data_IF_473878426842
#
_entry.id   IF_473878426842
#
_cell.length_a   1.000
_cell.length_b   1.000
_cell.length_c   1.000
_cell.angle_alpha   90.00
_cell.angle_beta   90.00
_cell.angle_gamma   90.00
#
_symmetry.space_group_name_H-M   'P 1'
#
loop_
_entity.id
_entity.type
_entity.pdbx_description
1 polymer ?
#
# COMPACT_ATOMS: atom_id res chain seq x y z
N UNK A 1 7.25 -20.77 28.04
CA UNK A 1 6.38 -20.03 27.92
C UNK A 1 5.19 -20.14 27.04
N UNK A 2 4.18 -20.74 27.34
CA UNK A 2 2.78 -21.17 26.68
C UNK A 2 2.56 -19.95 25.96
N UNK A 3 2.59 -20.05 24.42
CA UNK A 3 1.42 -18.72 23.83
C UNK A 3 0.28 -18.89 24.24
N UNK A 4 -0.57 -18.31 24.55
CA UNK A 4 -2.31 -18.41 24.94
C UNK A 4 -2.89 -19.20 23.09
N UNK A 5 -3.60 -19.91 23.19
CA UNK A 5 -4.06 -20.31 21.96
C UNK A 5 -5.12 -19.12 21.58
N UNK A 6 -4.79 -18.18 21.06
CA UNK A 6 -5.79 -17.40 20.42
C UNK A 6 -6.84 -18.11 19.43
N UNK A 7 -7.79 -18.44 20.16
CA UNK A 7 -9.02 -18.91 19.56
C UNK A 7 -9.78 -18.28 18.37
N UNK A 8 -10.35 -18.91 17.28
CA UNK A 8 -10.29 -18.02 15.90
C UNK A 8 -11.72 -17.38 16.19
N UNK A 9 -11.99 -15.77 16.21
CA UNK A 9 -13.07 -15.00 16.51
C UNK A 9 -13.81 -15.68 14.83
N UNK A 10 -14.84 -16.29 15.00
CA UNK A 10 -15.55 -16.39 13.66
C UNK A 10 -16.98 -15.58 13.78
N UNK A 11 -16.80 -14.46 12.44
CA UNK A 11 -18.03 -13.79 12.63
C UNK A 11 -19.02 -14.77 11.59
N UNK A 12 -20.72 -13.96 12.01
CA UNK A 12 -21.75 -14.88 11.19
C UNK A 12 -22.48 -13.33 10.37
N UNK A 13 -22.19 -13.71 9.18
CA UNK A 13 -22.88 -12.57 8.24
C UNK A 13 -24.06 -13.29 7.60
N UNK A 14 -25.07 -12.98 7.93
CA UNK A 14 -26.14 -14.10 7.38
C UNK A 14 -26.40 -15.22 8.27
N UNK A 15 -26.48 -16.14 6.97
CA UNK A 15 -26.01 -17.81 7.21
C UNK A 15 -24.64 -18.18 7.55
N UNK A 16 -23.79 -17.61 6.94
CA UNK A 16 -22.37 -17.85 6.50
C UNK A 16 -21.64 -17.32 7.63
N UNK A 17 -20.29 -18.38 8.12
CA UNK A 17 -19.58 -18.44 8.80
C UNK A 17 -18.08 -17.78 8.52
N UNK A 18 -18.03 -16.73 8.65
CA UNK A 18 -16.14 -16.37 7.92
C UNK A 18 -15.28 -16.41 9.79
N UNK A 19 -14.08 -16.27 8.43
CA UNK A 19 -13.03 -15.94 9.34
C UNK A 19 -12.64 -14.88 9.86
N UNK A 20 -12.69 -13.97 11.16
CA UNK A 20 -12.59 -12.78 10.99
C UNK A 20 -11.11 -12.41 10.60
N UNK A 21 -10.15 -13.25 10.58
CA UNK A 21 -8.86 -12.50 9.51
C UNK A 21 -8.40 -12.70 8.35
N UNK A 22 -9.64 -13.40 7.68
CA UNK A 22 -10.11 -13.01 6.59
C UNK A 22 -10.88 -11.76 6.03
N UNK A 23 -11.48 -12.04 6.83
CA UNK A 23 -13.03 -10.60 6.67
C UNK A 23 -12.19 -9.32 6.86
N UNK A 24 -11.32 -9.47 8.03
CA UNK A 24 -10.51 -8.27 8.05
C UNK A 24 -9.04 -8.21 7.34
N UNK A 25 -8.59 -9.00 6.89
CA UNK A 25 -7.65 -8.69 5.81
C UNK A 25 -8.35 -7.80 4.35
N UNK A 26 -9.98 -8.80 4.06
CA UNK A 26 -10.55 -7.70 3.23
C UNK A 26 -10.92 -6.18 3.26
N UNK A 27 -11.19 -6.27 4.73
CA UNK A 27 -11.48 -4.55 4.81
C UNK A 27 -10.20 -3.66 4.72
N UNK A 28 -9.38 -4.16 4.95
CA UNK A 28 -7.79 -3.38 5.16
C UNK A 28 -7.58 -3.57 3.81
N UNK A 29 -7.65 -4.41 2.94
CA UNK A 29 -7.29 -4.45 1.57
C UNK A 29 -8.00 -3.53 0.77
N UNK A 30 -9.02 -3.42 1.21
CA UNK A 30 -9.60 -2.34 0.85
C UNK A 30 -9.52 -1.11 0.09
N UNK A 31 -9.17 -0.86 1.92
CA UNK A 31 -8.68 0.72 2.44
C UNK A 31 -7.25 1.00 1.63
N UNK A 32 -6.80 0.01 1.95
CA UNK A 32 -5.47 0.04 1.67
C UNK A 32 -5.36 0.71 -0.38
N UNK A 33 -6.07 -0.47 -0.57
CA UNK A 33 -6.16 0.05 -2.39
C UNK A 33 -6.57 1.38 -2.65
N UNK A 34 -7.75 2.02 -1.63
CA UNK A 34 -7.76 3.25 -2.12
C UNK A 34 -7.05 4.09 -1.45
N UNK A 35 -6.20 4.17 -0.79
CA UNK A 35 -5.64 5.27 -0.64
C UNK A 35 -3.95 4.93 -1.12
N UNK A 36 -4.24 3.72 -1.71
CA UNK A 36 -3.14 3.72 -2.62
C UNK A 36 -3.72 4.75 -4.27
N UNK A 37 -4.77 4.56 -4.97
CA UNK A 37 -5.80 4.84 -5.89
C UNK A 37 -5.42 6.36 -5.78
N UNK A 38 -6.21 6.90 -4.77
CA UNK A 38 -5.88 8.06 -4.33
C UNK A 38 -4.74 9.03 -4.27
N UNK A 39 -3.55 8.48 -3.27
CA UNK A 39 -2.31 9.05 -2.88
C UNK A 39 -1.65 9.15 -4.54
N UNK A 40 -1.94 8.43 -5.60
CA UNK A 40 -0.91 7.89 -6.48
C UNK A 40 -0.98 9.56 -7.44
N UNK A 41 -2.20 9.99 -7.70
CA UNK A 41 -2.57 10.94 -8.33
C UNK A 41 -2.00 12.84 -7.33
N UNK A 42 -2.16 12.21 -6.24
CA UNK A 42 -2.04 13.86 -5.21
C UNK A 42 -0.53 14.23 -5.15
N UNK A 43 0.16 15.20 -4.60
CA UNK A 43 1.23 15.67 -4.25
C UNK A 43 2.21 15.22 -3.47
N UNK A 44 3.05 14.41 -3.98
CA UNK A 44 4.24 14.03 -3.00
C UNK A 44 5.03 15.24 -2.42
N UNK A 45 5.11 16.70 -3.02
CA UNK A 45 5.41 17.64 -1.96
C UNK A 45 4.76 18.30 -2.51
N UNK A 46 5.12 19.87 -1.29
CA UNK A 46 4.39 20.76 -1.24
C UNK A 46 5.01 21.62 -1.16
N UNK A 47 5.35 23.15 -1.92
CA UNK A 47 5.80 23.94 -1.01
C UNK A 47 5.60 24.86 0.27
N UNK A 48 6.00 25.57 0.87
CA UNK A 48 5.84 25.89 2.11
C UNK A 48 5.58 27.89 1.75
N UNK A 49 5.93 27.89 0.43
CA UNK A 49 5.67 29.41 0.29
C UNK A 49 4.76 29.88 -0.97
N UNK A 50 4.11 30.27 -0.91
CA UNK A 50 3.58 30.45 -1.89
C UNK A 50 3.82 31.06 -3.17
N UNK A 51 3.16 31.23 -4.30
CA UNK A 51 3.86 31.79 -5.72
C UNK A 51 3.33 32.89 -5.38
N UNK A 52 3.77 33.90 -6.58
CA UNK A 52 3.15 35.28 -6.89
C UNK A 52 2.07 35.38 -6.96
N UNK A 53 1.06 34.44 -7.33
CA UNK A 53 -0.21 34.61 -7.89
C UNK A 53 -0.98 34.34 -6.10
N UNK A 54 -0.44 34.26 -5.41
CA UNK A 54 -1.28 33.66 -3.78
C UNK A 54 -1.18 31.95 -3.78
N UNK A 55 -1.05 31.41 -4.78
CA UNK A 55 -1.28 29.68 -5.05
C UNK A 55 -0.26 28.82 -4.34
N UNK A 56 -0.45 27.75 -3.89
CA UNK A 56 0.82 26.81 -3.48
C UNK A 56 0.82 26.07 -4.42
N UNK A 57 2.38 25.75 -4.88
CA UNK A 57 2.93 24.77 -5.64
C UNK A 57 2.88 23.61 -5.08
N UNK A 58 2.84 22.45 -5.71
CA UNK A 58 2.51 21.35 -5.33
C UNK A 58 3.70 20.35 -6.67
N UNK A 59 4.12 18.85 -6.04
CA UNK A 59 5.05 18.42 -7.05
C UNK A 59 4.27 16.79 -6.92
N UNK A 60 3.76 16.11 -7.78
CA UNK A 60 3.32 14.89 -7.70
C UNK A 60 4.15 14.11 -8.64
N UNK A 61 3.79 12.40 -8.42
CA UNK A 61 4.94 11.80 -9.31
C UNK A 61 4.63 12.04 -10.76
N UNK A 62 3.60 12.62 -11.17
CA UNK A 62 3.48 13.03 -12.65
C UNK A 62 3.81 14.64 -13.14
N UNK A 63 3.30 15.28 -12.48
CA UNK A 63 3.98 16.98 -13.07
C UNK A 63 3.50 17.70 -11.88
N UNK A 64 4.06 18.60 -11.95
CA UNK A 64 4.14 20.26 -11.14
C UNK A 64 3.27 21.03 -11.38
N UNK A 65 2.35 21.33 -10.39
CA UNK A 65 1.27 22.47 -10.59
C UNK A 65 1.71 23.62 -9.73
N UNK A 66 1.79 24.48 -10.44
CA UNK A 66 2.08 26.33 -10.04
C UNK A 66 0.61 26.35 -8.84
N UNK A 67 -0.49 25.86 -9.06
CA UNK A 67 -1.88 25.61 -8.30
C UNK A 67 -2.76 24.20 -8.20
N UNK A 68 -1.79 23.65 -6.83
CA UNK A 68 -2.53 22.15 -6.32
C UNK A 68 -3.44 21.94 -6.60
N UNK A 69 -4.61 22.67 -6.53
CA UNK A 69 -6.53 22.46 -6.91
C UNK A 69 -6.69 22.37 -8.74
N UNK A 70 -5.74 22.38 -8.96
CA UNK A 70 -5.75 22.63 -10.77
C UNK A 70 -5.67 20.96 -11.38
N UNK A 71 -6.27 20.59 -11.65
CA UNK A 71 -6.46 19.32 -12.47
C UNK A 71 -5.31 19.03 -13.57
N UNK A 72 -4.72 19.93 -13.94
CA UNK A 72 -3.32 19.85 -14.79
C UNK A 72 -2.28 20.26 -14.35
N UNK A 73 -1.26 19.87 -15.30
CA UNK A 73 0.08 19.96 -14.93
C UNK A 73 0.97 21.40 -15.41
N UNK A 74 1.24 22.36 -15.12
CA UNK A 74 2.05 23.18 -15.38
C UNK A 74 3.54 22.98 -16.03
N UNK A 75 3.77 21.88 -15.47
CA UNK A 75 5.27 21.10 -15.61
C UNK A 75 5.43 19.48 -15.86
N UNK A 76 5.73 19.25 -16.45
CA UNK A 76 6.29 17.76 -16.75
C UNK A 76 7.47 17.27 -15.57
N UNK A 77 7.65 16.31 -14.97
CA UNK A 77 8.87 15.87 -14.27
C UNK A 77 10.20 15.69 -14.74
N UNK A 78 9.96 15.41 -16.02
CA UNK A 78 11.00 15.77 -17.40
C UNK A 78 11.73 17.41 -17.36
N UNK A 79 10.79 18.62 -17.53
CA UNK A 79 11.25 19.84 -17.70
C UNK A 79 11.87 20.24 -16.49
N UNK A 80 11.03 20.22 -15.48
CA UNK A 80 11.19 20.10 -14.22
C UNK A 80 12.91 20.02 -13.67
N UNK A 81 12.59 18.73 -14.08
CA UNK A 81 14.28 18.08 -13.08
C UNK A 81 15.03 17.95 -14.35
N UNK A 82 15.27 18.86 -15.59
CA UNK A 82 15.56 18.51 -16.66
C UNK A 82 17.49 18.96 -16.54
N UNK A 83 17.85 19.14 -15.49
CA UNK A 83 19.36 19.26 -14.98
C UNK A 83 20.02 18.05 -13.97
N UNK A 84 19.27 17.18 -13.53
CA UNK A 84 18.84 16.00 -12.62
C UNK A 84 18.53 14.80 -13.04
N UNK A 85 19.48 14.40 -14.48
CA UNK A 85 19.29 12.69 -14.42
C UNK A 85 18.61 11.56 -13.75
N UNK A 86 19.13 11.54 -12.60
CA UNK A 86 19.17 10.43 -11.65
C UNK A 86 17.68 10.63 -10.69
N UNK A 87 16.77 12.20 -10.51
CA UNK A 87 15.99 12.56 -9.91
C UNK A 87 15.21 11.87 -11.09
N UNK A 88 14.92 12.22 -12.14
CA UNK A 88 13.60 11.81 -13.28
C UNK A 88 13.97 10.36 -13.48
N UNK A 89 14.98 9.88 -13.38
CA UNK A 89 14.83 7.92 -13.56
C UNK A 89 14.65 7.83 -12.41
N UNK A 90 14.62 8.36 -10.64
CA UNK A 90 14.07 7.62 -9.54
C UNK A 90 12.49 8.27 -10.16
N UNK A 91 11.72 9.14 -10.76
CA UNK A 91 10.91 9.39 -11.00
C UNK A 91 9.76 8.18 -11.76
N UNK A 92 10.35 8.49 -12.85
CA UNK A 92 9.91 7.14 -13.77
C UNK A 92 10.18 5.75 -13.08
N UNK A 93 10.71 5.43 -12.72
CA UNK A 93 10.45 4.30 -11.71
C UNK A 93 9.47 3.95 -10.88
N UNK A 94 9.24 5.43 -10.27
CA UNK A 94 8.12 5.18 -9.31
C UNK A 94 6.87 5.18 -9.90
N UNK A 95 6.55 6.19 -11.02
CA UNK A 95 5.29 6.27 -11.68
C UNK A 95 5.09 4.83 -12.13
N UNK A 96 6.36 4.07 -12.42
CA UNK A 96 5.90 2.29 -13.04
C UNK A 96 5.13 1.23 -12.11
N UNK A 97 6.24 1.84 -10.78
CA UNK A 97 6.04 1.10 -9.78
C UNK A 97 4.80 1.35 -9.00
N UNK A 98 4.18 2.64 -8.99
CA UNK A 98 2.74 2.63 -8.56
C UNK A 98 1.74 2.49 -9.51
N UNK A 99 1.53 2.35 -10.92
CA UNK A 99 0.74 1.79 -11.51
C UNK A 99 0.62 0.48 -11.07
N UNK A 100 1.70 -0.10 -11.34
CA UNK A 100 2.02 -1.75 -10.81
C UNK A 100 1.17 -2.01 -9.56
N UNK A 101 1.48 -1.13 -8.68
CA UNK A 101 1.16 -1.48 -7.17
C UNK A 101 -0.69 -1.09 -7.16
N UNK A 102 -1.15 -0.06 -7.98
CA UNK A 102 -2.83 -0.25 -7.85
C UNK A 102 -3.42 -1.21 -9.12
N UNK A 103 -2.78 -1.99 -9.59
CA UNK A 103 -3.19 -3.35 -10.02
C UNK A 103 -2.78 -4.50 -9.14
N UNK A 104 -2.36 -4.35 -7.98
CA UNK A 104 -1.61 -5.59 -7.83
C UNK A 104 -2.56 -5.37 -6.69
N UNK A 105 -2.82 -4.29 -5.46
CA UNK A 105 -4.27 -3.93 -4.81
C UNK A 105 -5.12 -4.22 -5.25
N UNK A 106 -5.82 -3.95 -6.43
CA UNK A 106 -6.62 -4.48 -6.92
C UNK A 106 -7.02 -5.51 -7.01
N UNK A 107 -5.99 -6.59 -7.41
CA UNK A 107 -5.95 -8.08 -7.72
C UNK A 107 -5.90 -8.57 -6.77
N UNK A 108 -5.12 -7.84 -5.19
CA UNK A 108 -5.29 -8.60 -4.30
C UNK A 108 -6.77 -8.76 -3.20
N UNK A 109 -7.14 -7.61 -3.84
CA UNK A 109 -9.13 -7.21 -3.45
C UNK A 109 -9.75 -8.45 -4.05
N UNK A 110 -9.53 -8.59 -5.31
CA UNK A 110 -10.66 -9.18 -6.20
C UNK A 110 -10.37 -10.77 -5.29
N UNK A 111 -9.28 -11.20 -4.93
CA UNK A 111 -8.79 -12.52 -4.55
C UNK A 111 -9.32 -13.17 -3.09
N UNK A 112 -9.20 -11.58 -2.26
CA UNK A 112 -9.53 -11.69 -1.16
C UNK A 112 -10.78 -11.92 -1.01
N UNK A 113 -12.02 -11.38 -1.77
CA UNK A 113 -13.34 -11.29 -2.11
C UNK A 113 -13.56 -12.54 -2.37
N UNK A 114 -13.20 -13.10 -3.14
CA UNK A 114 -13.49 -14.38 -4.08
C UNK A 114 -12.57 -16.01 -2.85
N UNK A 115 -11.74 -15.30 -2.05
CA UNK A 115 -11.37 -16.72 -1.18
C UNK A 115 -12.00 -16.39 -0.11
N UNK A 116 -13.60 -15.49 0.14
CA UNK A 116 -14.27 -15.72 1.07
C UNK A 116 -15.93 -16.56 0.71
N UNK A 117 -15.58 -16.80 -0.48
CA UNK A 117 -16.44 -17.86 -0.91
C UNK A 117 -16.07 -19.39 -0.80
N UNK A 118 -14.78 -19.27 -0.17
CA UNK A 118 -14.56 -20.78 0.41
C UNK A 118 -13.22 -21.42 -0.71
N UNK A 119 -12.63 -20.58 -1.37
CA UNK A 119 -11.46 -21.17 -2.11
C UNK A 119 -10.10 -21.14 -1.63
N UNK A 120 -9.89 -21.85 -0.94
CA UNK A 120 -8.61 -21.90 0.22
C UNK A 120 -7.07 -21.67 -0.41
N UNK A 121 -7.02 -21.93 -1.84
CA UNK A 121 -5.97 -22.23 -2.50
C UNK A 121 -5.15 -20.38 -2.91
N UNK A 122 -6.68 -19.52 -3.20
CA UNK A 122 -6.41 -18.08 -3.84
C UNK A 122 -5.37 -17.74 -1.97
N UNK A 123 -5.54 -18.22 -1.07
CA UNK A 123 -5.25 -17.17 0.23
C UNK A 123 -3.39 -16.87 -0.07
N UNK A 124 -2.43 -18.19 -0.43
CA UNK A 124 -1.46 -17.69 -0.84
C UNK A 124 -1.06 -16.81 -2.11
N UNK A 125 -1.82 -16.97 -2.85
CA UNK A 125 -2.48 -15.75 -4.24
C UNK A 125 -2.06 -14.57 -3.89
N UNK A 126 -3.32 -14.61 -2.85
CA UNK A 126 -3.54 -12.96 -2.31
C UNK A 126 -1.98 -12.87 -1.19
N UNK A 127 -1.26 -13.74 -0.88
CA UNK A 127 -0.03 -13.47 0.04
C UNK A 127 0.64 -12.94 -1.25
N UNK A 128 1.51 -14.25 -1.76
CA UNK A 128 2.00 -13.26 -3.07
C UNK A 128 2.11 -11.91 -3.78
N UNK A 129 0.53 -11.54 -3.52
CA UNK A 129 0.11 -10.37 -4.35
C UNK A 129 0.76 -9.19 -3.03
N UNK A 130 0.25 -9.44 -1.84
CA UNK A 130 0.26 -7.97 -0.93
C UNK A 130 1.69 -8.41 -0.61
N UNK A 131 2.54 -9.19 -0.95
CA UNK A 131 4.34 -8.67 -0.64
C UNK A 131 4.52 -7.83 -1.82
N UNK A 132 4.30 -8.43 -3.36
CA UNK A 132 4.56 -7.44 -4.55
C UNK A 132 3.96 -5.61 -4.56
N UNK A 133 2.92 -6.15 -4.21
CA UNK A 133 2.06 -5.09 -3.22
C UNK A 133 2.74 -4.40 -2.59
N UNK A 134 3.36 -4.64 -1.79
CA UNK A 134 4.34 -4.00 -0.67
C UNK A 134 5.59 -3.28 -1.16
N UNK A 135 6.33 -4.19 -1.85
CA UNK A 135 7.09 -4.09 -2.20
C UNK A 135 7.69 -2.92 -3.54
N UNK A 136 6.40 -2.95 -4.39
CA UNK A 136 6.30 -1.57 -5.08
C UNK A 136 6.15 -0.03 -4.76
N UNK A 137 4.65 -0.44 -3.79
CA UNK A 137 4.55 0.85 -2.64
C UNK A 137 5.82 1.57 -2.07
N UNK A 138 6.70 0.41 -1.56
CA UNK A 138 7.90 0.62 -1.03
C UNK A 138 8.57 1.34 -1.70
N UNK A 139 8.89 0.89 -3.10
CA UNK A 139 10.02 1.68 -3.94
C UNK A 139 9.61 2.93 -4.36
N UNK A 140 8.06 3.47 -4.37
CA UNK A 140 7.58 4.88 -4.46
C UNK A 140 7.55 5.69 -3.60
N UNK A 141 7.65 5.36 -2.15
CA UNK A 141 7.63 6.50 -1.10
C UNK A 141 8.54 6.68 -0.56
N UNK A 142 9.72 5.42 -0.52
CA UNK A 142 11.10 5.27 -0.40
C UNK A 142 11.73 6.54 -1.56
N UNK A 143 11.40 6.28 -2.84
CA UNK A 143 12.23 7.24 -3.45
C UNK A 143 11.43 8.70 -3.26
N UNK A 144 10.80 8.90 -3.34
CA UNK A 144 10.31 10.53 -2.68
C UNK A 144 10.89 10.44 -1.10
N UNK A 145 11.14 9.47 -0.53
CA UNK A 145 11.59 10.27 0.70
C UNK A 145 13.06 10.65 0.71
N UNK A 146 13.89 10.15 -0.46
CA UNK A 146 15.39 9.98 -0.54
C UNK A 146 15.70 11.36 -1.54
N UNK A 147 14.54 11.61 -2.20
CA UNK A 147 14.47 12.59 -3.21
C UNK A 147 14.58 14.05 -1.88
N UNK A 148 13.07 14.13 -1.39
CA UNK A 148 13.61 15.31 0.32
C UNK A 148 14.78 15.55 0.83
N UNK A 149 15.54 14.11 1.01
CA UNK A 149 16.46 14.64 2.44
C UNK A 149 18.03 14.28 1.53
N UNK A 150 18.30 14.03 0.33
CA UNK A 150 19.32 13.82 -0.64
C UNK A 150 19.61 14.81 -1.81
N UNK A 151 20.85 15.46 -1.10
CA UNK A 151 21.41 15.95 -2.30
C UNK A 151 21.52 14.41 -3.50
N UNK A 152 22.00 15.28 -4.87
CA UNK A 152 22.59 14.36 -5.75
C UNK A 152 23.84 14.70 -6.52
N UNK A 153 23.34 16.03 -7.41
CA UNK A 153 24.40 16.35 -7.67
C UNK A 153 24.80 17.74 -7.19
N UNK A 154 25.48 18.63 -7.71
CA UNK A 154 26.00 20.00 -7.22
C UNK A 154 24.95 21.02 -7.44
N UNK A 155 23.95 20.84 -8.94
CA UNK A 155 23.16 21.53 -9.31
C UNK A 155 21.51 21.24 -8.81
N UNK A 156 21.54 19.86 -8.12
CA UNK A 156 20.51 19.12 -7.65
C UNK A 156 20.21 18.53 -6.17
N UNK A 157 19.95 19.73 -5.46
CA UNK A 157 19.51 20.22 -4.33
C UNK A 157 18.32 19.32 -3.87
N UNK A 158 18.42 18.60 -2.57
CA UNK A 158 16.94 18.28 -1.51
C UNK A 158 15.93 19.10 -1.24
N UNK A 159 14.80 18.71 -1.39
CA UNK A 159 13.61 19.27 -2.24
C UNK A 159 13.37 20.06 -0.09
N UNK A 160 13.62 19.55 0.65
CA UNK A 160 13.72 19.83 1.93
C UNK A 160 14.56 21.22 2.29
N UNK A 161 15.48 21.63 1.36
CA UNK A 161 16.44 22.80 1.45
C UNK A 161 15.64 23.90 0.32
N UNK A 162 14.64 23.53 0.01
CA UNK A 162 13.55 24.31 -1.31
C UNK A 162 12.96 24.66 -0.70
N UNK A 163 12.42 24.84 0.60
CA UNK A 163 11.15 25.18 1.28
C UNK A 163 9.82 23.81 0.84
N UNK A 164 10.41 22.94 0.49
CA UNK A 164 9.61 21.63 0.26
C UNK A 164 8.58 21.01 1.34
N UNK A 165 8.11 20.50 1.56
CA UNK A 165 7.48 19.48 2.59
C UNK A 165 6.44 18.27 2.00
N UNK A 166 6.22 17.44 2.87
CA UNK A 166 5.78 16.38 2.07
C UNK A 166 4.46 16.56 1.89
N UNK A 167 4.04 16.07 0.67
CA UNK A 167 2.39 16.31 0.44
C UNK A 167 1.90 15.13 0.58
N UNK A 168 0.50 15.35 0.90
CA UNK A 168 -0.82 14.64 1.19
C UNK A 168 -0.56 12.92 0.29
N UNK A 169 -0.57 13.10 -0.39
CA UNK A 169 -0.47 11.68 -1.44
C UNK A 169 1.30 11.29 -0.95
N UNK A 170 1.76 11.74 -0.22
CA UNK A 170 2.89 10.95 0.01
C UNK A 170 2.67 10.03 1.79
N UNK A 171 1.97 10.53 2.25
CA UNK A 171 1.26 10.02 3.28
C UNK A 171 0.09 9.26 3.44
N UNK A 172 -0.33 9.30 2.25
CA UNK A 172 -1.17 8.04 1.88
C UNK A 172 -0.67 6.96 1.57
N UNK A 173 0.14 6.99 0.21
CA UNK A 173 1.41 5.79 0.42
C UNK A 173 1.99 4.92 1.32
N UNK A 174 2.46 5.77 2.16
CA UNK A 174 3.19 5.32 3.55
C UNK A 174 2.03 4.43 4.25
N UNK A 175 1.13 5.49 5.07
CA UNK A 175 -0.48 4.35 5.07
C UNK A 175 -0.60 3.48 4.58
N UNK A 176 -0.87 3.45 3.29
CA UNK A 176 -1.14 2.24 2.61
C UNK A 176 -0.64 1.08 2.82
N UNK A 177 1.01 1.36 3.16
CA UNK A 177 1.85 0.26 2.97
C UNK A 177 1.82 -0.04 3.87
N UNK A 178 2.05 0.72 5.50
CA UNK A 178 1.80 -0.19 6.54
C UNK A 178 0.28 -0.92 6.44
N UNK A 179 -0.99 -0.38 5.75
CA UNK A 179 -1.67 -1.63 6.08
C UNK A 179 -1.56 -3.06 5.35
N UNK A 180 -0.93 -2.87 4.25
CA UNK A 180 -0.57 -4.13 3.29
C UNK A 180 0.92 -5.13 4.17
N UNK A 181 1.44 -4.32 4.81
CA UNK A 181 2.19 -4.84 5.89
C UNK A 181 1.46 -6.19 7.27
N UNK A 182 0.18 -5.24 7.46
CA UNK A 182 -0.69 -5.72 8.28
C UNK A 182 -1.33 -7.32 7.70
N UNK A 183 -1.66 -7.31 6.12
CA UNK A 183 -2.59 -7.98 5.31
C UNK A 183 -1.41 -9.05 5.44
N UNK A 184 -0.26 -9.00 5.75
CA UNK A 184 0.95 -9.92 4.94
C UNK A 184 0.75 -10.81 6.52
N UNK A 185 0.37 -9.98 7.49
CA UNK A 185 0.72 -11.21 8.94
C UNK A 185 -0.82 -11.62 8.73
N UNK A 186 -1.89 -10.75 8.51
CA UNK A 186 -3.26 -11.65 8.45
C UNK A 186 -3.18 -12.78 8.15
N UNK A 187 -2.73 -12.99 6.86
CA UNK A 187 -3.11 -13.57 5.84
C UNK A 187 -1.84 -15.49 6.00
N UNK A 188 -1.04 -15.43 7.18
CA UNK A 188 -0.91 -16.94 7.85
C UNK A 188 -2.10 -17.00 9.02
N UNK A 189 -1.92 -15.82 9.95
CA UNK A 189 -2.59 -16.22 11.44
C UNK A 189 -3.76 -17.05 10.81
N UNK A 190 -4.92 -16.81 10.10
CA UNK A 190 -5.71 -17.21 9.88
C UNK A 190 -5.63 -19.15 9.29
N UNK A 191 -4.55 -19.61 8.72
CA UNK A 191 -3.65 -20.75 8.26
C UNK A 191 -3.88 -21.37 9.64
N UNK A 192 -2.67 -21.35 10.16
CA UNK A 192 -2.03 -22.05 11.51
C UNK A 192 -3.17 -22.18 12.18
N UNK A 193 -4.49 -21.84 12.73
CA UNK A 193 -5.64 -21.77 13.13
C UNK A 193 -6.47 -22.80 12.57
N UNK A 194 -6.28 -22.77 11.14
CA UNK A 194 -7.49 -23.82 10.66
C UNK A 194 -6.50 -25.02 10.44
N UNK A 195 -5.21 -25.29 10.26
CA UNK A 195 -4.86 -26.97 10.68
C UNK A 195 -5.19 -27.24 11.60
N UNK A 196 -4.65 -26.23 12.76
CA UNK A 196 -4.48 -26.84 15.08
C UNK A 196 -6.24 -27.67 14.49
N UNK A 197 -7.17 -26.77 14.51
CA UNK A 197 -8.59 -27.06 13.82
C UNK A 197 -8.85 -28.91 13.15
N UNK A 198 -8.13 -29.51 12.42
CA UNK A 198 -8.35 -30.03 11.36
C UNK A 198 -7.53 -31.15 11.90
N UNK A 199 -6.75 -31.02 12.73
CA UNK A 199 -5.67 -31.95 13.64
C UNK A 199 -6.08 -32.36 14.79
N UNK A 200 -7.01 -31.25 15.36
CA UNK A 200 -7.51 -31.78 16.76
C UNK A 200 -8.25 -32.66 16.77
N UNK A 201 -9.71 -32.01 15.84
CA UNK A 201 -10.81 -33.25 14.82
C UNK A 201 -10.27 -34.57 14.68
N UNK A 202 -8.94 -34.71 14.03
CA UNK A 202 -8.84 -35.77 13.48
C UNK A 202 -8.33 -36.67 14.54
N UNK A 203 -7.84 -36.27 16.04
CA UNK A 203 -7.28 -37.07 17.25
C UNK A 203 -8.02 -36.76 17.79
N UNK A 204 -9.53 -36.63 17.94
CA UNK A 204 -10.42 -36.98 18.95
C UNK A 204 -10.90 -38.74 19.19
N UNK A 205 -11.05 -39.63 19.94
CA UNK A 205 -10.81 -40.84 19.29
C UNK A 205 -12.25 -41.29 19.00
N UNK A 206 -12.49 -42.50 18.06
CA UNK A 206 -13.95 -43.06 18.13
C UNK A 206 -14.40 -44.03 19.33
N UNK A 207 -13.91 -43.23 20.51
CA UNK A 207 -14.01 -44.03 21.99
C UNK A 207 -15.46 -43.68 22.28
N UNK A 208 -16.47 -43.16 21.97
CA UNK A 208 -17.69 -43.17 22.55
C UNK A 208 -18.78 -43.83 21.73
N UNK A 209 -18.50 -45.00 21.24
CA UNK A 209 -19.10 -45.76 20.79
C UNK A 209 -19.25 -47.21 21.11
N UNK A 210 -19.45 -47.19 22.25
CA UNK A 210 -20.11 -48.57 22.94
C UNK A 210 -21.40 -48.16 23.77
#
# INVERSE_FOLDING_TARGET
MSALPLSPLYVHIGQKKYNVSLVLYVVVQFVAFLLVLVGTPLDMFRSKMETGYGTVKCITLWGVKENCASLDYDLTMYLFFSSCETRILRFRKSQRCAIISILVYMAGLIAGIVNLHGYTTLRWVCLALNIVGSVTVFVVWAAMAVTYNKNEDSRCTRLKALNYEFGVGFFLLVVAWILDIINIILLPLSFTYTYDKEHQMTELPTSEQY
#
